data_IF_372243703018
#
_entry.id   IF_372243703018
#
_cell.length_a   1.000
_cell.length_b   1.000
_cell.length_c   1.000
_cell.angle_alpha   90.00
_cell.angle_beta   90.00
_cell.angle_gamma   90.00
#
_symmetry.space_group_name_H-M   'P 1'
#
loop_
_entity.id
_entity.type
_entity.pdbx_description
1 polymer ?
#
# COMPACT_ATOMS: atom_id res chain seq x y z
N UNK A 1 11.14 -16.95 37.20
CA UNK A 1 11.03 -15.44 36.37
C UNK A 1 9.36 -15.41 36.14
N UNK A 2 8.55 -14.65 37.50
CA UNK A 2 7.00 -14.35 36.79
C UNK A 2 7.06 -13.34 35.31
N UNK A 3 6.60 -13.67 34.22
CA UNK A 3 6.36 -12.75 33.31
C UNK A 3 5.12 -11.78 33.84
N UNK A 4 5.53 -10.65 33.54
CA UNK A 4 4.03 -10.03 34.21
C UNK A 4 2.97 -10.30 33.41
N UNK A 5 1.35 -10.30 33.83
CA UNK A 5 0.15 -10.69 32.65
C UNK A 5 0.39 -9.67 31.79
N UNK A 6 0.80 -10.02 30.33
CA UNK A 6 0.48 -8.63 29.63
C UNK A 6 -1.03 -8.11 29.25
N UNK A 7 -1.26 -6.82 28.63
CA UNK A 7 -2.74 -6.71 28.83
C UNK A 7 -3.56 -7.60 28.25
N UNK A 8 -4.95 -7.83 28.36
CA UNK A 8 -5.33 -8.50 27.69
C UNK A 8 -5.76 -7.73 26.37
N UNK A 9 -5.56 -6.36 25.99
CA UNK A 9 -6.33 -5.80 24.84
C UNK A 9 -4.50 -5.52 24.15
N UNK A 10 -3.49 -6.02 24.28
CA UNK A 10 -2.28 -6.48 23.74
C UNK A 10 -2.64 -6.40 22.28
N UNK A 11 -3.23 -6.84 21.44
CA UNK A 11 -3.76 -7.37 19.97
C UNK A 11 -3.84 -6.48 19.53
N UNK A 12 -4.91 -5.45 20.52
CA UNK A 12 -5.94 -4.35 19.58
C UNK A 12 -4.78 -3.22 19.34
N UNK A 13 -3.67 -3.37 20.03
CA UNK A 13 -2.61 -2.15 20.50
C UNK A 13 -1.60 -2.48 19.42
N UNK A 14 -1.29 -3.48 19.17
CA UNK A 14 -0.47 -4.30 17.90
C UNK A 14 -0.92 -3.67 16.86
N UNK A 15 -2.76 -4.29 16.41
CA UNK A 15 -3.36 -3.70 15.17
C UNK A 15 -3.25 -2.55 14.91
N UNK A 16 -3.80 -2.01 15.60
CA UNK A 16 -3.82 -0.07 15.60
C UNK A 16 -2.75 0.58 15.06
N UNK A 17 -1.32 0.39 16.30
CA UNK A 17 -0.17 0.53 16.23
C UNK A 17 0.14 0.36 14.29
N UNK A 18 0.57 -1.47 13.86
CA UNK A 18 0.30 -1.70 12.73
C UNK A 18 -0.05 -1.02 11.49
N UNK A 19 -1.70 -0.72 11.83
CA UNK A 19 -2.06 0.15 10.77
C UNK A 19 -1.85 2.00 10.74
N UNK A 20 -1.45 2.60 11.76
CA UNK A 20 -0.97 3.84 11.99
C UNK A 20 0.30 3.98 11.13
N UNK A 21 1.40 2.61 11.41
CA UNK A 21 2.36 2.71 10.51
C UNK A 21 2.70 2.39 9.30
N UNK A 22 1.78 1.61 9.01
CA UNK A 22 1.43 1.61 7.14
C UNK A 22 0.56 3.24 6.81
N UNK A 23 -0.11 3.22 7.12
CA UNK A 23 -0.87 4.95 6.84
C UNK A 23 0.45 5.95 6.85
N UNK A 24 1.01 5.59 8.15
CA UNK A 24 2.19 7.09 8.09
C UNK A 24 3.34 6.56 6.88
N UNK A 25 3.36 5.67 6.38
CA UNK A 25 4.43 5.06 5.68
C UNK A 25 4.15 5.02 4.01
N UNK A 26 2.55 5.37 4.10
CA UNK A 26 2.18 5.51 2.49
C UNK A 26 1.82 6.68 2.35
N UNK A 27 1.50 7.50 3.55
CA UNK A 27 1.70 8.80 3.42
C UNK A 27 2.81 9.72 2.94
N UNK A 28 4.18 9.13 3.85
CA UNK A 28 5.38 9.68 3.63
C UNK A 28 5.74 9.36 2.33
N UNK A 29 5.61 8.08 2.25
CA UNK A 29 5.91 7.79 0.46
C UNK A 29 5.74 8.11 -0.36
N UNK A 30 4.43 8.53 -0.92
CA UNK A 30 3.81 9.66 -1.63
C UNK A 30 4.40 10.90 -1.84
N UNK A 31 4.84 11.81 -0.27
CA UNK A 31 4.88 12.82 -1.00
C UNK A 31 6.38 12.82 -0.96
N UNK A 32 7.53 11.54 -0.99
CA UNK A 32 8.67 11.75 -0.85
C UNK A 32 9.09 11.69 -2.62
N UNK A 33 8.30 10.46 -3.57
CA UNK A 33 7.84 10.56 -4.72
C UNK A 33 7.69 11.62 -5.30
N UNK A 34 6.35 12.61 -5.22
CA UNK A 34 6.47 13.77 -6.05
C UNK A 34 7.58 14.58 -5.55
N UNK A 35 7.88 14.62 -4.45
CA UNK A 35 8.84 15.89 -4.46
C UNK A 35 10.12 15.82 -5.33
N UNK A 36 10.55 13.99 -5.16
CA UNK A 36 11.90 13.36 -6.34
C UNK A 36 11.34 13.83 -7.70
N UNK A 37 10.14 13.80 -8.33
CA UNK A 37 9.70 13.49 -9.51
C UNK A 37 9.97 15.39 -10.45
N UNK A 38 9.40 16.08 -9.23
CA UNK A 38 9.75 17.47 -9.05
C UNK A 38 10.95 18.12 -9.16
N UNK A 39 12.12 17.40 -8.42
CA UNK A 39 13.25 18.30 -8.50
C UNK A 39 14.12 17.26 -9.51
N UNK A 40 13.69 16.35 -9.54
CA UNK A 40 14.11 15.54 -10.82
C UNK A 40 14.12 16.40 -12.25
N UNK A 41 12.70 16.91 -12.65
CA UNK A 41 12.73 17.43 -13.57
C UNK A 41 12.90 19.05 -14.15
N UNK A 42 13.47 19.63 -12.60
CA UNK A 42 13.93 20.62 -12.79
C UNK A 42 15.13 20.71 -13.00
N UNK A 43 16.17 19.48 -12.68
CA UNK A 43 17.43 19.32 -12.79
C UNK A 43 17.25 18.65 -14.22
N UNK A 44 16.37 18.00 -15.11
CA UNK A 44 16.71 17.98 -16.49
C UNK A 44 16.56 18.77 -17.22
N UNK A 45 15.42 19.56 -16.81
CA UNK A 45 15.40 21.70 -17.64
C UNK A 45 16.08 21.80 -17.67
N UNK A 46 17.01 21.95 -16.38
CA UNK A 46 18.62 23.14 -16.32
C UNK A 46 19.40 22.62 -17.41
N UNK A 47 19.81 21.16 -16.78
CA UNK A 47 20.80 20.08 -17.56
C UNK A 47 20.71 20.70 -19.48
N UNK A 48 19.71 20.01 -19.55
CA UNK A 48 19.62 20.62 -20.97
C UNK A 48 19.40 21.97 -21.71
N UNK A 49 19.06 23.24 -20.48
CA UNK A 49 19.55 23.96 -21.09
C UNK A 49 21.35 24.70 -21.49
N UNK A 50 21.92 24.14 -20.38
CA UNK A 50 23.03 24.08 -20.40
C UNK A 50 23.49 23.22 -21.21
N UNK A 51 23.13 21.99 -21.77
CA UNK A 51 24.04 21.41 -23.22
C UNK A 51 23.60 22.06 -24.00
N UNK A 52 21.93 22.93 -24.27
CA UNK A 52 21.89 23.64 -25.67
C UNK A 52 22.38 25.17 -25.54
N UNK A 53 23.22 25.33 -24.35
CA UNK A 53 24.14 26.43 -24.71
C UNK A 53 25.38 25.66 -25.32
N UNK A 54 26.21 24.85 -24.74
CA UNK A 54 27.34 24.33 -25.14
C UNK A 54 27.32 23.96 -26.93
N UNK A 55 26.36 23.42 -26.82
CA UNK A 55 26.19 23.07 -28.89
C UNK A 55 26.28 24.35 -29.63
N UNK A 56 24.97 25.19 -28.73
CA UNK A 56 24.84 27.28 -29.25
C UNK A 56 26.25 27.30 -29.52
N UNK A 57 27.12 27.03 -29.26
CA UNK A 57 28.63 27.99 -28.64
C UNK A 57 29.70 26.77 -29.99
N UNK A 58 29.21 25.65 -29.63
CA UNK A 58 30.24 24.78 -30.60
C UNK A 58 29.70 25.05 -32.28
N UNK A 59 28.69 25.19 -32.54
CA UNK A 59 28.34 26.08 -34.02
C UNK A 59 28.46 26.85 -34.26
N UNK A 60 28.90 28.56 -33.26
CA UNK A 60 29.11 29.78 -33.62
C UNK A 60 30.58 29.27 -33.53
N UNK A 61 30.95 28.60 -33.26
CA UNK A 61 32.94 28.30 -33.47
C UNK A 61 33.10 27.69 -34.73
N UNK A 62 32.64 26.44 -35.23
CA UNK A 62 32.32 26.06 -36.48
C UNK A 62 32.15 27.26 -37.13
N UNK A 63 31.03 28.15 -37.49
CA UNK A 63 31.00 29.16 -38.08
C UNK A 63 32.07 29.63 -38.15
N UNK A 64 32.53 30.56 -37.29
CA UNK A 64 33.64 31.35 -37.33
C UNK A 64 34.97 30.71 -37.93
N UNK A 65 35.39 29.37 -37.89
CA UNK A 65 36.11 28.33 -38.57
C UNK A 65 36.12 28.47 -40.03
N UNK A 66 34.80 28.31 -40.51
CA UNK A 66 34.76 28.44 -41.92
C UNK A 66 34.23 29.61 -42.77
N UNK A 67 34.70 30.83 -41.82
CA UNK A 67 34.93 31.96 -42.53
C UNK A 67 35.95 32.24 -42.74
N UNK A 68 36.92 31.59 -41.41
CA UNK A 68 38.44 31.91 -41.81
C UNK A 68 38.87 31.26 -42.86
N UNK A 69 38.78 30.33 -43.24
CA UNK A 69 38.88 29.07 -44.20
C UNK A 69 38.22 29.90 -45.24
N UNK A 70 37.31 30.50 -45.67
CA UNK A 70 36.64 30.97 -47.03
C UNK A 70 37.75 32.51 -46.72
N UNK A 71 38.13 33.13 -46.32
CA UNK A 71 38.75 34.39 -46.04
C UNK A 71 40.14 33.84 -46.55
N UNK A 72 41.10 33.29 -46.02
CA UNK A 72 41.94 32.62 -46.26
C UNK A 72 42.61 31.89 -47.67
N UNK A 73 41.32 30.80 -47.94
CA UNK A 73 41.45 30.76 -49.44
C UNK A 73 40.83 31.87 -50.81
N UNK A 74 40.53 32.75 -49.94
CA UNK A 74 40.12 33.43 -51.24
C UNK A 74 41.23 34.91 -51.70
N UNK A 75 41.95 35.25 -50.68
CA UNK A 75 43.05 36.28 -50.57
C UNK A 75 44.61 35.36 -50.95
N UNK A 76 44.54 33.97 -50.88
CA UNK A 76 45.85 33.11 -50.61
C UNK A 76 46.64 32.51 -49.92
N UNK A 77 45.78 33.23 -48.33
CA UNK A 77 46.91 33.57 -47.11
C UNK A 77 46.62 32.32 -46.32
N UNK A 78 47.74 31.79 -45.24
CA UNK A 78 46.95 30.95 -44.41
C UNK A 78 46.47 30.92 -43.62
N UNK A 79 45.19 29.87 -42.46
CA UNK A 79 44.54 30.00 -42.16
C UNK A 79 45.44 30.79 -40.66
N UNK A 80 44.97 31.81 -40.27
CA UNK A 80 45.78 32.24 -38.97
C UNK A 80 45.25 31.04 -38.00
N UNK A 81 44.02 30.61 -38.33
CA UNK A 81 43.25 29.51 -36.64
C UNK A 81 43.93 28.35 -37.23
N UNK A 82 44.79 27.79 -36.48
CA UNK A 82 45.52 26.37 -36.54
C UNK A 82 44.64 25.23 -35.40
N UNK A 83 43.82 24.09 -35.67
CA UNK A 83 43.73 22.99 -34.46
C UNK A 83 44.70 22.06 -34.89
N UNK A 84 45.36 22.11 -33.51
CA UNK A 84 46.03 21.05 -32.92
C UNK A 84 45.33 20.34 -31.75
N UNK A 85 45.02 19.33 -31.78
CA UNK A 85 44.32 17.97 -31.21
C UNK A 85 43.05 19.11 -30.51
N UNK A 86 42.97 19.15 -29.59
CA UNK A 86 41.71 20.08 -28.79
C UNK A 86 41.85 21.84 -28.65
N UNK A 87 43.46 22.12 -28.95
CA UNK A 87 43.92 23.27 -29.01
C UNK A 87 43.82 24.38 -30.19
N UNK A 88 43.14 25.24 -29.94
CA UNK A 88 43.11 26.30 -31.50
C UNK A 88 44.07 27.81 -30.91
N UNK A 89 44.99 27.81 -31.73
CA UNK A 89 45.86 28.74 -31.82
C UNK A 89 45.60 29.40 -32.77
N UNK A 90 45.60 30.91 -32.83
CA UNK A 90 45.71 32.23 -33.32
C UNK A 90 46.75 32.91 -33.78
N UNK A 91 46.80 32.99 -35.29
CA UNK A 91 48.35 33.76 -35.42
C UNK A 91 47.98 35.10 -35.58
N UNK A 92 48.65 36.12 -35.41
CA UNK A 92 48.04 37.44 -35.79
C UNK A 92 49.18 37.72 -36.84
N UNK A 93 49.00 38.01 -38.25
CA UNK A 93 50.02 38.62 -38.94
C UNK A 93 50.52 40.39 -38.43
N UNK A 94 51.47 40.46 -38.29
CA UNK A 94 51.76 42.05 -37.56
C UNK A 94 52.39 42.64 -38.81
N UNK A 95 53.33 42.14 -39.83
CA UNK A 95 54.00 42.75 -40.96
C UNK A 95 53.12 41.88 -42.41
N UNK A 96 52.94 42.40 -43.24
CA UNK A 96 52.85 41.95 -44.52
C UNK A 96 52.12 42.60 -45.89
N UNK A 97 51.63 42.26 -46.51
CA UNK A 97 50.77 42.96 -47.37
C UNK A 97 49.71 43.45 -47.02
N UNK A 98 48.74 44.66 -47.50
CA UNK A 98 47.67 45.83 -46.93
C UNK A 98 46.27 44.43 -46.77
N UNK A 99 46.41 43.59 -47.43
CA UNK A 99 45.34 42.01 -47.80
C UNK A 99 45.64 41.32 -46.58
N UNK A 100 46.87 40.85 -45.99
CA UNK A 100 47.06 40.14 -45.10
C UNK A 100 46.62 41.00 -44.10
N UNK A 101 46.91 41.97 -43.70
CA UNK A 101 47.04 43.05 -42.66
C UNK A 101 45.39 43.12 -42.17
N UNK A 102 44.53 43.49 -43.00
CA UNK A 102 43.53 43.09 -43.38
C UNK A 102 42.45 42.13 -43.25
N UNK A 103 43.12 40.88 -43.26
CA UNK A 103 42.47 39.43 -43.11
C UNK A 103 42.86 38.93 -41.71
N UNK A 104 44.18 39.13 -41.23
CA UNK A 104 44.43 39.01 -39.95
C UNK A 104 43.75 40.10 -39.53
N UNK A 105 43.33 41.33 -39.40
CA UNK A 105 42.66 41.89 -38.41
C UNK A 105 40.91 41.73 -38.40
N UNK A 106 40.15 41.46 -39.77
CA UNK A 106 38.83 40.33 -39.24
C UNK A 106 38.76 39.40 -39.18
N UNK A 107 39.98 38.35 -38.85
CA UNK A 107 40.32 37.27 -38.58
C UNK A 107 39.69 37.76 -36.78
N UNK A 108 41.01 38.57 -36.37
CA UNK A 108 41.42 38.69 -34.71
C UNK A 108 40.01 38.89 -34.06
N UNK A 109 39.51 40.12 -34.85
CA UNK A 109 38.12 40.20 -33.99
C UNK A 109 36.88 39.10 -34.26
N UNK A 110 37.04 37.78 -35.16
CA UNK A 110 35.94 36.59 -34.96
C UNK A 110 36.75 35.54 -33.79
N UNK A 111 38.01 35.93 -33.79
CA UNK A 111 39.13 34.92 -32.73
C UNK A 111 38.70 35.50 -31.23
N UNK A 112 38.68 36.62 -31.13
CA UNK A 112 37.74 37.60 -29.69
C UNK A 112 36.36 36.74 -29.31
N UNK A 113 36.02 37.18 -30.30
CA UNK A 113 34.36 36.29 -29.98
C UNK A 113 34.40 35.06 -29.85
N UNK A 114 35.01 33.85 -30.55
CA UNK A 114 35.33 32.60 -30.00
C UNK A 114 35.95 32.60 -28.72
N UNK A 115 36.94 33.10 -28.13
CA UNK A 115 37.47 32.93 -26.89
C UNK A 115 36.28 33.33 -25.86
N UNK A 116 35.37 34.51 -25.82
CA UNK A 116 34.18 34.99 -24.98
C UNK A 116 33.49 33.45 -25.04
N UNK A 117 33.10 32.76 -26.48
CA UNK A 117 32.36 31.65 -26.64
C UNK A 117 32.85 30.27 -26.06
N UNK A 118 34.37 30.08 -25.67
CA UNK A 118 34.86 29.01 -25.43
C UNK A 118 34.81 29.34 -23.69
N UNK A 119 34.90 30.07 -23.08
CA UNK A 119 35.02 30.43 -21.30
C UNK A 119 33.62 30.62 -21.52
N UNK A 120 32.60 30.69 -21.89
CA UNK A 120 31.13 30.32 -21.58
C UNK A 120 30.64 29.19 -21.75
N UNK A 121 31.44 28.36 -22.27
CA UNK A 121 31.42 26.33 -22.29
C UNK A 121 32.11 26.10 -21.21
N UNK A 122 33.04 26.78 -21.05
CA UNK A 122 34.03 26.52 -19.81
C UNK A 122 33.06 26.13 -18.16
N UNK A 123 32.36 27.56 -18.20
CA UNK A 123 31.73 27.94 -17.18
C UNK A 123 30.27 26.78 -17.02
N UNK A 124 29.70 26.84 -18.32
CA UNK A 124 28.26 26.11 -18.51
C UNK A 124 28.90 24.03 -17.95
N UNK A 125 30.38 24.20 -18.32
CA UNK A 125 30.43 22.52 -18.09
C UNK A 125 30.68 22.97 -16.74
N UNK A 126 31.71 23.35 -15.97
CA UNK A 126 31.16 24.05 -14.98
C UNK A 126 30.09 23.72 -13.71
N UNK A 127 29.45 23.99 -14.31
CA UNK A 127 27.86 24.15 -14.13
C UNK A 127 27.19 22.78 -14.05
N UNK A 128 27.35 21.96 -15.57
CA UNK A 128 26.89 20.94 -15.44
C UNK A 128 27.62 19.98 -14.37
N UNK A 129 28.89 20.02 -13.84
CA UNK A 129 29.65 19.07 -13.15
C UNK A 129 29.09 19.61 -11.32
N UNK A 130 28.56 20.50 -11.09
CA UNK A 130 28.18 20.99 -10.04
C UNK A 130 27.14 20.80 -9.50
N UNK A 131 25.95 20.57 -10.97
CA UNK A 131 24.50 20.40 -10.76
C UNK A 131 24.59 18.58 -10.98
N UNK A 132 25.72 17.79 -12.29
CA UNK A 132 25.60 16.28 -11.24
C UNK A 132 25.90 16.29 -10.04
N UNK A 133 26.41 17.11 -9.26
CA UNK A 133 26.92 16.32 -7.80
C UNK A 133 26.00 16.89 -6.95
N UNK A 134 25.49 17.72 -7.07
CA UNK A 134 23.98 17.64 -5.93
C UNK A 134 22.77 17.29 -6.79
N UNK A 135 22.61 16.80 -7.76
CA UNK A 135 21.73 15.61 -7.81
C UNK A 135 22.51 14.02 -6.98
N UNK A 136 23.64 13.60 -7.56
CA UNK A 136 24.01 12.60 -6.57
C UNK A 136 23.42 12.81 -5.12
N UNK A 137 23.57 13.79 -4.47
CA UNK A 137 23.50 14.50 -3.35
C UNK A 137 22.22 13.78 -2.76
N UNK A 138 21.42 14.75 -3.89
CA UNK A 138 20.26 14.25 -3.58
C UNK A 138 19.52 12.90 -3.83
N UNK A 139 20.06 12.33 -4.54
CA UNK A 139 19.74 11.01 -5.00
C UNK A 139 20.25 9.91 -3.53
N UNK A 140 21.27 10.28 -3.12
CA UNK A 140 21.99 9.51 -1.69
C UNK A 140 20.73 9.90 -0.96
N UNK A 141 20.42 11.24 -0.56
CA UNK A 141 18.93 11.64 0.62
C UNK A 141 17.76 10.95 0.66
N UNK A 142 17.57 10.55 -0.73
CA UNK A 142 16.44 9.79 -1.02
C UNK A 142 16.30 8.76 -0.43
N UNK A 143 17.60 7.81 -1.05
CA UNK A 143 17.79 6.68 -0.90
C UNK A 143 17.49 6.27 0.89
N UNK A 144 18.34 7.13 1.24
CA UNK A 144 17.93 7.39 2.95
C UNK A 144 16.67 6.87 3.32
N UNK A 145 15.99 8.06 2.60
CA UNK A 145 14.48 8.56 3.27
C UNK A 145 13.71 6.98 3.04
N UNK A 146 13.69 6.77 1.77
CA UNK A 146 13.15 5.70 0.68
C UNK A 146 13.40 4.17 1.99
N UNK A 147 14.74 4.25 2.39
CA UNK A 147 14.73 3.02 3.16
C UNK A 147 14.57 3.64 4.72
N UNK A 148 14.04 4.00 5.17
CA UNK A 148 13.44 4.47 6.45
C UNK A 148 11.77 4.02 6.08
N UNK A 149 11.36 4.88 5.15
CA UNK A 149 9.90 4.30 4.44
C UNK A 149 9.49 3.13 4.87
N UNK A 150 10.63 1.94 3.80
CA UNK A 150 10.36 0.78 3.74
C UNK A 150 10.46 0.31 5.43
N UNK A 151 11.07 0.67 6.21
CA UNK A 151 11.11 -0.28 7.67
C UNK A 151 9.84 0.49 8.33
N UNK A 152 9.35 1.02 8.04
CA UNK A 152 8.18 1.26 8.73
C UNK A 152 7.06 0.45 8.40
N UNK A 153 6.80 0.60 6.84
CA UNK A 153 6.12 -0.79 6.22
C UNK A 153 6.24 -2.45 6.84
N UNK A 154 7.45 -2.48 7.28
CA UNK A 154 8.09 -3.41 7.44
C UNK A 154 7.11 -3.97 8.73
N UNK A 155 7.86 -3.03 9.81
CA UNK A 155 7.54 -2.76 11.09
C UNK A 155 5.92 -2.58 11.69
N UNK A 156 5.12 -1.96 10.06
CA UNK A 156 3.69 -1.92 10.48
C UNK A 156 2.99 -3.39 9.92
N UNK A 157 3.20 -4.04 9.28
CA UNK A 157 3.02 -5.38 8.83
C UNK A 157 3.63 -6.33 9.75
N UNK A 158 4.59 -6.35 10.06
CA UNK A 158 4.33 -7.18 11.21
C UNK A 158 3.87 -7.51 12.62
N UNK A 159 3.81 -5.50 13.10
CA UNK A 159 2.53 -5.74 13.79
C UNK A 159 1.16 -5.70 13.72
N UNK A 160 1.24 -5.30 12.73
CA UNK A 160 -0.53 -5.84 12.16
C UNK A 160 -0.76 -7.58 12.12
N UNK A 161 0.34 -8.35 11.56
CA UNK A 161 0.07 -10.01 11.77
C UNK A 161 0.36 -10.28 12.84
N UNK A 162 1.60 -9.94 13.76
CA UNK A 162 1.29 -10.77 15.51
C UNK A 162 0.12 -10.22 15.98
N UNK A 163 -0.66 -8.95 16.03
CA UNK A 163 -1.88 -8.81 16.22
C UNK A 163 -2.71 -9.51 15.97
N UNK A 164 -2.85 -9.69 14.47
CA UNK A 164 -3.90 -10.84 13.85
C UNK A 164 -3.71 -12.06 14.56
N UNK A 165 -2.42 -12.78 14.50
CA UNK A 165 -1.67 -13.83 15.33
C UNK A 165 -2.38 -14.03 16.56
N UNK A 166 -2.23 -13.09 17.82
CA UNK A 166 -2.39 -13.10 19.33
C UNK A 166 -4.30 -13.33 19.20
N UNK A 167 -5.19 -12.31 18.08
CA UNK A 167 -6.11 -12.31 18.34
C UNK A 167 -6.81 -13.74 18.38
N UNK A 168 -6.27 -14.46 16.90
CA UNK A 168 -6.91 -15.57 17.03
C UNK A 168 -6.31 -16.88 17.30
N UNK A 169 -5.20 -16.65 18.12
CA UNK A 169 -5.19 -17.27 19.47
C UNK A 169 -6.01 -17.40 20.56
N UNK A 170 -6.30 -15.92 21.11
CA UNK A 170 -7.35 -15.88 22.11
C UNK A 170 -9.06 -16.40 21.58
N UNK A 171 -9.37 -15.75 20.76
CA UNK A 171 -10.36 -16.55 20.25
C UNK A 171 -10.66 -17.93 20.23
N UNK A 172 -9.52 -18.76 19.72
CA UNK A 172 -9.75 -20.24 19.87
C UNK A 172 -9.65 -21.10 21.58
N UNK A 173 -9.04 -20.27 22.24
CA UNK A 173 -9.04 -20.21 23.54
C UNK A 173 -10.56 -20.05 24.27
N UNK A 174 -10.83 -18.91 23.88
CA UNK A 174 -12.19 -18.22 24.50
C UNK A 174 -13.09 -19.30 23.96
N UNK A 175 -13.55 -19.83 22.76
CA UNK A 175 -14.37 -20.52 22.21
C UNK A 175 -14.38 -21.91 22.63
N UNK A 176 -12.92 -22.49 23.08
CA UNK A 176 -13.38 -23.48 24.03
C UNK A 176 -13.35 -23.10 24.87
N UNK A 177 -13.18 -22.52 25.59
CA UNK A 177 -14.07 -22.76 27.14
C UNK A 177 -15.06 -22.18 27.11
N UNK A 178 -15.84 -21.88 25.64
CA UNK A 178 -17.02 -21.73 25.70
C UNK A 178 -17.90 -22.73 25.47
N UNK A 179 -17.49 -23.48 24.99
CA UNK A 179 -17.54 -24.85 24.35
C UNK A 179 -18.05 -25.92 25.54
N UNK A 180 -16.50 -26.02 26.88
CA UNK A 180 -16.30 -26.76 27.76
C UNK A 180 -18.00 -26.11 28.82
N UNK A 181 -17.84 -24.56 28.85
CA UNK A 181 -19.41 -24.07 29.94
C UNK A 181 -20.52 -24.84 29.16
N UNK A 182 -20.41 -25.06 28.12
CA UNK A 182 -21.91 -25.56 26.85
C UNK A 182 -21.87 -27.31 26.95
N UNK A 183 -20.72 -27.73 27.58
CA UNK A 183 -20.57 -29.28 27.88
C UNK A 183 -21.23 -29.30 29.52
N UNK A 184 -20.27 -28.63 30.19
CA UNK A 184 -20.59 -29.08 31.57
C UNK A 184 -22.02 -29.21 32.06
N UNK A 185 -22.74 -27.62 31.42
CA UNK A 185 -24.30 -27.69 31.63
C UNK A 185 -25.64 -28.25 30.86
N UNK A 186 -24.75 -29.16 30.75
CA UNK A 186 -25.08 -30.42 29.77
C UNK A 186 -25.96 -29.68 28.42
N UNK A 187 -26.57 -30.43 27.65
CA UNK A 187 -27.36 -29.96 26.30
C UNK A 187 -28.38 -28.90 25.98
N UNK A 188 -28.13 -27.91 25.93
CA UNK A 188 -29.05 -26.76 26.00
C UNK A 188 -29.22 -26.53 24.88
N UNK A 189 -30.73 -26.97 24.61
CA UNK A 189 -31.26 -26.68 23.04
C UNK A 189 -31.70 -25.46 22.84
N UNK A 190 -31.40 -24.71 21.93
CA UNK A 190 -32.42 -23.65 21.39
C UNK A 190 -33.59 -23.58 20.94
N UNK A 191 -34.35 -24.63 21.01
CA UNK A 191 -35.52 -25.12 20.83
C UNK A 191 -36.02 -25.87 21.64
N UNK A 192 -37.22 -26.23 22.24
CA UNK A 192 -38.14 -27.27 22.88
C UNK A 192 -38.02 -28.15 22.12
N UNK A 193 -37.48 -29.22 22.31
CA UNK A 193 -37.33 -30.80 22.05
C UNK A 193 -38.78 -31.10 21.56
N UNK A 194 -40.15 -30.65 21.93
CA UNK A 194 -41.39 -31.49 21.87
C UNK A 194 -41.78 -30.61 20.73
N UNK A 195 -42.11 -28.91 20.98
CA UNK A 195 -43.16 -28.45 20.33
C UNK A 195 -41.67 -27.62 19.61
N UNK A 196 -40.80 -27.96 19.37
CA UNK A 196 -39.88 -26.80 18.10
C UNK A 196 -40.00 -25.43 18.42
N UNK A 197 -40.71 -24.23 18.90
CA UNK A 197 -40.39 -22.96 19.84
C UNK A 197 -39.52 -22.74 20.31
N UNK A 198 -39.19 -21.65 20.00
CA UNK A 198 -37.62 -20.82 20.62
C UNK A 198 -38.02 -20.81 21.79
N UNK A 199 -36.95 -20.97 22.89
CA UNK A 199 -36.86 -20.44 24.52
C UNK A 199 -37.19 -18.73 24.36
N UNK A 200 -37.82 -18.51 24.89
CA UNK A 200 -37.56 -16.49 25.12
C UNK A 200 -37.97 -16.53 26.65
N UNK A 201 -38.11 -15.08 26.69
CA UNK A 201 -38.84 -14.98 28.44
C UNK A 201 -39.88 -14.80 28.72
N UNK A 202 -40.58 -15.26 27.37
CA UNK A 202 -42.55 -15.40 27.28
C UNK A 202 -42.56 -16.97 27.38
N UNK A 203 -41.50 -17.64 26.95
CA UNK A 203 -41.34 -19.18 26.94
C UNK A 203 -40.13 -19.71 27.69
N UNK A 204 -40.25 -20.16 29.09
CA UNK A 204 -39.55 -20.52 30.13
C UNK A 204 -39.44 -22.14 29.92
N UNK A 205 -38.01 -22.50 30.19
CA UNK A 205 -38.02 -23.73 30.31
C UNK A 205 -38.92 -24.76 31.50
N UNK A 206 -39.07 -26.11 31.32
CA UNK A 206 -40.07 -26.70 32.17
C UNK A 206 -39.11 -27.54 33.01
N UNK A 207 -39.44 -27.95 33.84
CA UNK A 207 -39.21 -28.45 35.42
C UNK A 207 -39.23 -30.00 35.49
N UNK A 208 -38.18 -30.50 35.99
CA UNK A 208 -37.58 -32.04 36.48
C UNK A 208 -38.40 -32.28 37.53
N UNK A 209 -38.62 -33.42 38.07
CA UNK A 209 -39.19 -33.96 39.37
C UNK A 209 -38.63 -33.12 40.58
N UNK A 210 -37.23 -33.03 40.12
CA UNK A 210 -36.35 -32.60 41.60
C UNK A 210 -36.44 -31.14 41.32
N UNK A 211 -37.50 -30.28 40.92
CA UNK A 211 -37.64 -29.70 40.79
C UNK A 211 -36.27 -28.43 39.79
N UNK A 212 -35.47 -29.02 39.42
CA UNK A 212 -34.51 -28.80 38.61
C UNK A 212 -34.60 -27.94 37.46
N UNK A 213 -33.95 -26.64 36.72
CA UNK A 213 -34.83 -26.53 35.03
C UNK A 213 -34.20 -27.02 34.03
N UNK A 214 -35.38 -27.79 33.24
CA UNK A 214 -35.21 -28.82 32.05
C UNK A 214 -34.73 -28.10 31.03
N UNK A 215 -33.50 -28.28 30.33
CA UNK A 215 -32.65 -27.14 29.40
C UNK A 215 -33.52 -27.69 27.92
N UNK A 216 -34.32 -29.21 27.64
CA UNK A 216 -34.68 -29.34 26.33
C UNK A 216 -36.44 -29.18 26.07
N UNK A 217 -36.82 -29.02 27.54
CA UNK A 217 -38.76 -28.73 26.97
C UNK A 217 -39.21 -27.46 27.90
N UNK A 218 -39.73 -26.97 27.49
CA UNK A 218 -40.53 -25.86 27.70
C UNK A 218 -41.88 -25.96 28.57
N UNK A 219 -41.98 -24.99 30.13
CA UNK A 219 -43.13 -25.24 30.78
C UNK A 219 -44.78 -25.56 29.83
N UNK A 220 -45.09 -25.38 28.76
CA UNK A 220 -45.77 -25.74 28.71
C UNK A 220 -46.09 -27.32 27.81
N UNK A 221 -44.97 -27.68 27.83
CA UNK A 221 -44.95 -29.12 27.02
C UNK A 221 -44.47 -30.29 27.94
N UNK A 222 -43.88 -29.77 29.12
CA UNK A 222 -42.99 -30.49 30.33
C UNK A 222 -42.41 -29.46 31.51
N UNK A 223 -43.94 -30.08 33.04
CA UNK A 223 -43.52 -29.65 34.13
C UNK A 223 -43.77 -31.01 35.20
N UNK A 224 -42.95 -30.77 36.19
CA UNK A 224 -42.81 -31.82 37.35
C UNK A 224 -42.73 -33.19 36.80
N UNK A 225 -41.24 -32.87 36.40
CA UNK A 225 -40.69 -34.56 35.55
C UNK A 225 -42.09 -35.27 34.81
N UNK A 226 -43.13 -34.66 34.01
CA UNK A 226 -44.35 -35.13 33.32
C UNK A 226 -44.09 -34.32 31.65
N UNK A 227 -44.76 -34.71 30.77
CA UNK A 227 -44.98 -34.12 29.97
C UNK A 227 -46.67 -33.87 30.06
N UNK A 228 -47.06 -32.42 30.01
CA UNK A 228 -48.07 -31.67 30.35
C UNK A 228 -49.26 -32.28 29.31
N UNK A 229 -48.98 -32.01 28.00
CA UNK A 229 -49.90 -33.18 27.11
C UNK A 229 -49.33 -34.42 26.51
N UNK A 230 -50.05 -35.47 26.86
CA UNK A 230 -49.94 -36.75 26.23
C UNK A 230 -50.42 -36.24 24.56
N UNK A 231 -49.23 -36.07 23.70
CA UNK A 231 -50.10 -36.14 22.29
C UNK A 231 -49.21 -37.35 21.38
N UNK A 232 -49.55 -38.00 20.64
CA UNK A 232 -49.40 -39.17 20.21
C UNK A 232 -48.91 -38.61 18.97
N UNK A 233 -47.58 -39.60 18.47
CA UNK A 233 -46.82 -39.28 17.26
C UNK A 233 -47.60 -39.06 16.03
N UNK A 234 -49.04 -39.47 15.41
CA UNK A 234 -49.85 -39.19 14.64
C UNK A 234 -50.16 -37.74 14.90
N UNK A 235 -50.50 -37.61 16.32
CA UNK A 235 -50.90 -36.16 16.56
C UNK A 235 -50.03 -34.80 16.29
N UNK A 236 -48.80 -35.42 16.41
CA UNK A 236 -47.45 -34.28 16.38
C UNK A 236 -47.36 -33.95 14.70
N UNK A 237 -47.63 -35.05 13.57
CA UNK A 237 -47.37 -34.86 12.68
C UNK A 237 -48.44 -33.94 11.93
N UNK A 238 -49.83 -34.20 12.34
CA UNK A 238 -50.54 -33.22 12.14
C UNK A 238 -50.60 -31.94 12.80
N UNK A 239 -49.84 -31.98 13.81
CA UNK A 239 -49.58 -30.46 14.20
C UNK A 239 -48.59 -29.86 13.57
N UNK A 240 -47.59 -30.50 13.15
CA UNK A 240 -46.24 -30.22 12.28
C UNK A 240 -46.90 -29.28 11.30
N UNK A 241 -47.43 -30.39 10.52
CA UNK A 241 -48.18 -29.82 8.90
C UNK A 241 -49.00 -28.75 9.10
N UNK A 242 -49.83 -28.77 9.99
CA UNK A 242 -50.88 -27.59 10.54
C UNK A 242 -49.56 -25.69 10.69
N UNK A 243 -48.65 -26.10 11.64
CA UNK A 243 -47.81 -25.00 11.64
C UNK A 243 -47.14 -24.64 10.52
N UNK A 244 -46.53 -25.69 9.48
CA UNK A 244 -45.74 -25.45 8.68
C UNK A 244 -46.68 -24.62 7.50
N UNK A 245 -47.82 -25.11 7.36
CA UNK A 245 -48.75 -24.01 6.40
C UNK A 245 -48.63 -22.64 7.06
N UNK A 246 -48.75 -22.23 8.72
CA UNK A 246 -49.18 -20.75 8.50
C UNK A 246 -47.90 -20.35 8.17
N UNK A 247 -46.83 -20.55 8.40
CA UNK A 247 -45.66 -20.26 8.09
C UNK A 247 -45.47 -19.26 6.17
N UNK A 248 -45.10 -18.35 6.30
CA UNK A 248 -44.88 -17.85 4.70
C UNK A 248 -43.58 -17.70 4.55
N UNK A 249 -43.42 -18.03 3.26
CA UNK A 249 -42.10 -17.92 2.05
C UNK A 249 -41.38 -19.15 2.58
N UNK A 250 -41.30 -19.88 1.71
CA UNK A 250 -40.59 -21.38 0.95
C UNK A 250 -39.19 -21.53 2.09
N UNK A 251 -38.68 -20.42 2.52
CA UNK A 251 -36.98 -20.74 3.33
C UNK A 251 -37.52 -20.91 4.78
N UNK A 252 -38.72 -20.38 5.21
CA UNK A 252 -39.01 -20.69 6.50
C UNK A 252 -40.04 -21.94 7.15
N UNK A 253 -40.69 -21.90 5.35
CA UNK A 253 -41.09 -23.18 5.71
C UNK A 253 -40.43 -24.60 5.95
N UNK A 254 -39.39 -24.48 5.15
CA UNK A 254 -38.27 -25.72 4.80
C UNK A 254 -37.34 -25.78 6.34
N UNK A 255 -37.37 -24.53 6.80
CA UNK A 255 -36.28 -24.49 7.93
C UNK A 255 -36.91 -25.29 9.27
N UNK A 256 -38.46 -24.49 9.27
CA UNK A 256 -39.50 -25.28 10.15
C UNK A 256 -39.47 -26.60 10.35
N UNK A 257 -39.62 -27.15 8.92
CA UNK A 257 -39.72 -28.50 8.36
C UNK A 257 -38.71 -29.63 9.12
N UNK A 258 -37.31 -28.82 8.90
CA UNK A 258 -36.08 -29.75 9.16
C UNK A 258 -35.57 -29.65 10.92
N UNK A 259 -36.32 -28.48 11.36
CA UNK A 259 -36.46 -28.72 12.93
C UNK A 259 -37.60 -29.13 13.33
N UNK A 260 -38.69 -29.63 12.88
CA UNK A 260 -39.53 -29.96 14.11
C UNK A 260 -39.35 -31.74 13.67
N UNK A 261 -38.63 -32.09 12.58
CA UNK A 261 -37.97 -33.54 12.03
C UNK A 261 -36.93 -33.86 13.14
N UNK A 262 -36.07 -32.97 13.64
CA UNK A 262 -34.74 -33.30 14.40
C UNK A 262 -35.41 -33.32 15.83
N UNK A 263 -36.33 -32.81 15.88
CA UNK A 263 -36.43 -32.64 17.70
C UNK A 263 -36.82 -34.54 18.41
N UNK A 264 -36.16 -34.36 19.66
CA UNK A 264 -35.83 -35.65 20.17
C UNK A 264 -36.99 -36.30 20.77
N UNK A 265 -37.91 -35.77 21.38
CA UNK A 265 -38.97 -36.48 21.49
C UNK A 265 -39.96 -37.29 20.69
N UNK A 266 -39.29 -36.75 19.65
CA UNK A 266 -40.28 -37.57 18.27
C UNK A 266 -39.49 -38.80 17.89
N UNK A 267 -38.63 -38.91 17.97
CA UNK A 267 -37.42 -40.41 17.37
C UNK A 267 -37.77 -41.33 18.08
N UNK A 268 -37.65 -42.67 17.28
CA UNK A 268 -37.94 -43.77 18.07
C UNK A 268 -37.85 -44.56 19.50
N UNK A 269 -36.41 -43.73 20.12
CA UNK A 269 -35.94 -44.89 20.85
C UNK A 269 -35.29 -43.59 22.09
N UNK A 270 -36.27 -42.53 22.90
CA UNK A 270 -35.55 -41.81 23.73
C UNK A 270 -36.71 -41.63 24.91
N UNK A 271 -37.96 -41.66 25.14
CA UNK A 271 -39.17 -41.05 25.72
C UNK A 271 -40.45 -41.63 25.24
#
# INVERSE_FOLDING_TARGET
MNIPNLPDNLHKFLLLGGVLLLIYAQLEGNKLTDNINKNVDAFNLTKDSLNIRIKRNEYQFEKIKKKADKLSSKYGIENPIEIKDSLAIFTQTLKGSMQELAVGDSISKLWEKYNDAKFEIEIAEDQLLILNKQMSNFQDEYDQKEFINNIFLFMGMFLLFSGLWKWQKQQNINDELLLREILDKGKIYPHCQSCGKNFSSIRQNGKNKDKSINNAFCESCYDNGKFVKKMTREEFEAYKQSEIKKQKGWINKKNLKNRLNKLERWKESEY
#
